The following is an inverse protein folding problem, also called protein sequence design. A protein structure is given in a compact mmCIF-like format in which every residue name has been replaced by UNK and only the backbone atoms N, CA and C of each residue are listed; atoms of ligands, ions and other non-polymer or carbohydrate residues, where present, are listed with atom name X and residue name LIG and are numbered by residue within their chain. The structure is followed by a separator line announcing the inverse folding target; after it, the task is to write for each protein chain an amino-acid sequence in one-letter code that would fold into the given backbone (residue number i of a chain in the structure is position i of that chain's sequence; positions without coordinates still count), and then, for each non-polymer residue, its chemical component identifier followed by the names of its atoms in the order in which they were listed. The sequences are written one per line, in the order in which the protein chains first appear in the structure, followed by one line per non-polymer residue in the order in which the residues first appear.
data_IF_399555410899
#
_entry.id   IF_399555410899
#
_cell.length_a   1.000
_cell.length_b   1.000
_cell.length_c   1.000
_cell.angle_alpha   90.00
_cell.angle_beta   90.00
_cell.angle_gamma   90.00
#
_symmetry.space_group_name_H-M   'P 1'
#
loop_
_entity.id
_entity.type
_entity.pdbx_description
1 polymer ?
#
# COMPACT_ATOMS: atom_id res chain seq x y z
N UNK A 1 -0.14 18.07 1.87
CA UNK A 1 -1.19 17.97 0.35
C UNK A 1 -2.33 17.19 1.41
N UNK A 2 -3.21 17.90 1.47
CA UNK A 2 -4.81 16.91 1.78
C UNK A 2 -5.07 16.30 0.89
N UNK A 3 -5.48 14.90 1.51
CA UNK A 3 -6.19 14.03 0.43
C UNK A 3 -8.00 14.61 0.23
N UNK A 4 -8.45 14.81 -0.84
CA UNK A 4 -9.84 15.41 -0.91
C UNK A 4 -10.44 14.31 -1.58
N UNK A 5 -10.40 13.21 -1.07
CA UNK A 5 -10.98 11.90 -1.35
C UNK A 5 -12.15 11.38 -0.28
N UNK A 6 -13.52 11.27 -0.92
CA UNK A 6 -15.01 10.70 0.11
C UNK A 6 -14.01 9.20 0.80
N UNK A 7 -15.09 8.83 1.53
CA UNK A 7 -14.61 7.56 2.48
C UNK A 7 -14.28 6.20 1.86
N UNK A 8 -15.56 6.30 0.90
CA UNK A 8 -15.41 4.99 -0.44
C UNK A 8 -13.99 4.78 -0.65
N UNK A 9 -13.83 6.14 -1.79
CA UNK A 9 -12.13 6.06 -2.51
C UNK A 9 -11.37 5.61 -1.50
N UNK A 10 -10.84 6.29 -0.53
CA UNK A 10 -10.20 6.17 0.44
C UNK A 10 -10.37 4.79 0.80
N UNK A 11 -10.86 3.74 1.44
CA UNK A 11 -11.16 2.60 1.26
C UNK A 11 -10.36 1.60 0.11
N UNK A 12 -11.06 2.19 -0.99
CA UNK A 12 -10.94 1.34 -2.05
C UNK A 12 -9.62 1.38 -2.58
N UNK A 13 -8.49 2.57 -2.72
CA UNK A 13 -7.14 2.61 -2.71
C UNK A 13 -6.51 1.97 -0.95
N UNK A 14 -6.88 1.93 -0.36
CA UNK A 14 -6.16 1.30 0.88
C UNK A 14 -6.16 -0.37 0.33
N UNK A 15 -7.33 -0.62 0.33
CA UNK A 15 -7.09 -1.83 -0.52
C UNK A 15 -6.52 -2.35 -1.42
N UNK A 16 -6.27 -1.53 -2.73
CA UNK A 16 -5.79 -1.52 -3.83
C UNK A 16 -4.64 -1.55 -3.74
N UNK A 17 -3.98 -0.82 -3.17
CA UNK A 17 -2.41 -1.15 -2.46
C UNK A 17 -1.95 -2.15 -1.86
N UNK A 18 -3.10 -2.51 -0.91
CA UNK A 18 -2.94 -3.80 0.16
C UNK A 18 -2.75 -5.13 -0.74
N UNK A 19 -3.75 -5.19 -1.62
CA UNK A 19 -3.96 -6.31 -2.38
C UNK A 19 -2.81 -6.42 -3.42
N UNK A 20 -1.62 -5.34 -3.44
CA UNK A 20 -1.22 -5.11 -4.92
C UNK A 20 0.52 -5.45 -3.81
N UNK A 21 0.33 -5.21 -2.88
CA UNK A 21 1.89 -5.27 -1.60
C UNK A 21 1.55 -6.89 -1.78
N UNK A 22 0.43 -7.54 -1.41
CA UNK A 22 0.63 -8.96 -0.98
C UNK A 22 1.01 -9.94 -2.47
N UNK A 23 0.15 -9.43 -3.43
CA UNK A 23 0.06 -9.99 -4.72
C UNK A 23 2.13 -9.80 -5.00
N UNK A 24 2.75 -8.95 -5.04
CA UNK A 24 4.39 -8.34 -5.34
C UNK A 24 4.75 -9.20 -4.48
N UNK A 25 4.76 -9.37 -2.64
CA UNK A 25 5.27 -10.02 -2.01
C UNK A 25 5.50 -11.53 -2.54
N UNK A 26 4.44 -12.03 -2.96
CA UNK A 26 4.15 -13.31 -3.33
C UNK A 26 5.58 -13.67 -4.37
N UNK A 27 4.84 -12.95 -5.40
CA UNK A 27 6.09 -13.00 -6.58
C UNK A 27 7.41 -12.74 -6.38
N UNK A 28 7.73 -11.44 -5.25
CA UNK A 28 9.22 -11.79 -5.06
C UNK A 28 9.54 -12.83 -4.09
N UNK A 29 9.14 -13.60 -3.84
CA UNK A 29 9.28 -14.76 -2.86
C UNK A 29 9.90 -15.85 -3.61
N UNK A 30 8.66 -15.93 -4.55
CA UNK A 30 8.70 -17.40 -5.19
C UNK A 30 9.62 -16.48 -6.76
N UNK A 31 9.98 -15.71 -7.25
CA UNK A 31 10.92 -15.35 -8.22
C UNK A 31 12.34 -15.13 -7.52
N UNK A 32 13.35 -15.52 -6.78
CA UNK A 32 14.51 -15.04 -7.02
C UNK A 32 15.76 -14.33 -7.54
N UNK A 33 15.61 -14.36 -9.07
CA UNK A 33 16.28 -13.83 -9.80
C UNK A 33 15.98 -12.44 -9.83
N UNK A 34 17.40 -11.40 -10.23
CA UNK A 34 17.15 -9.65 -9.76
C UNK A 34 16.29 -9.76 -11.07
N UNK A 35 16.59 -10.12 -12.26
CA UNK A 35 16.30 -10.12 -14.19
C UNK A 35 14.90 -9.94 -13.97
N UNK A 36 13.73 -10.84 -13.24
CA UNK A 36 13.06 -10.99 -12.98
C UNK A 36 12.09 -9.45 -12.60
N UNK A 37 12.89 -9.24 -11.22
CA UNK A 37 12.39 -7.85 -10.49
C UNK A 37 12.46 -6.22 -11.18
N UNK A 38 13.45 -6.22 -12.04
CA UNK A 38 14.08 -5.31 -12.90
C UNK A 38 12.78 -4.40 -13.56
N UNK A 39 12.59 -2.97 -12.70
CA UNK A 39 11.43 -2.35 -13.35
C UNK A 39 10.01 -1.92 -12.28
N UNK A 40 10.26 -3.64 -11.47
CA UNK A 40 8.79 -3.99 -10.89
C UNK A 40 8.78 -2.85 -9.69
N UNK A 41 7.33 -2.37 -9.20
CA UNK A 41 7.36 -1.95 -7.59
C UNK A 41 7.82 -2.30 -6.71
N UNK A 42 8.56 -2.54 -5.89
CA UNK A 42 8.68 -3.65 -4.75
C UNK A 42 8.08 -3.40 -3.75
N UNK A 43 7.82 -4.52 -2.91
CA UNK A 43 6.91 -4.76 -1.50
C UNK A 43 7.43 -3.25 -0.61
N UNK A 44 8.31 -2.94 -0.81
CA UNK A 44 8.80 -2.27 0.11
C UNK A 44 8.08 -0.74 -0.30
N UNK A 45 7.90 -0.47 -1.29
CA UNK A 45 7.82 0.52 -2.30
C UNK A 45 6.07 1.06 -2.11
N UNK A 46 5.19 -0.66 -2.09
CA UNK A 46 3.93 -0.39 -1.70
C UNK A 46 3.58 -0.14 -0.20
N UNK A 47 4.23 -1.05 0.44
CA UNK A 47 4.36 -0.94 2.57
C UNK A 47 4.34 0.76 2.35
N UNK A 48 5.23 1.35 2.11
CA UNK A 48 5.12 2.97 1.98
C UNK A 48 4.10 3.72 1.75
N UNK A 49 3.94 3.43 0.64
CA UNK A 49 2.94 4.35 -0.19
C UNK A 49 1.31 4.03 0.89
N UNK A 50 1.39 2.90 1.32
CA UNK A 50 -0.01 2.24 2.06
C UNK A 50 0.03 3.18 3.11
N UNK A 51 0.68 2.68 4.21
CA UNK A 51 1.38 3.49 4.96
C UNK A 51 1.42 4.73 5.48
N UNK A 52 2.32 5.63 4.74
CA UNK A 52 1.68 7.14 4.26
C UNK A 52 0.71 7.32 3.76
N UNK A 53 -0.56 6.74 2.74
CA UNK A 53 -1.50 6.87 2.63
C UNK A 53 -2.32 7.22 4.23
N UNK A 54 -2.49 5.93 4.35
CA UNK A 54 -2.69 5.35 5.85
C UNK A 54 -2.73 6.65 6.83
N UNK A 55 -1.39 7.29 7.19
CA UNK A 55 -1.08 8.45 8.21
C UNK A 55 -2.12 9.73 7.72
N UNK A 56 -2.08 10.12 6.47
CA UNK A 56 -2.78 11.15 6.21
C UNK A 56 -4.20 10.79 6.44
N UNK A 57 -4.89 9.76 6.10
CA UNK A 57 -6.10 9.56 6.75
C UNK A 57 -6.35 9.62 7.75
N UNK A 58 -5.84 8.95 8.51
CA UNK A 58 -5.65 9.21 10.08
C UNK A 58 -5.84 10.71 10.56
N UNK A 59 -4.88 11.52 10.44
CA UNK A 59 -4.28 12.86 10.52
C UNK A 59 -5.93 13.23 10.19
N UNK A 60 -6.62 13.52 9.47
CA UNK A 60 -8.58 14.00 9.19
C UNK A 60 -9.07 12.82 9.88
N UNK A 61 -8.70 12.04 10.71
CA UNK A 61 -9.56 11.31 11.74
C UNK A 61 -10.76 10.02 11.42
N UNK A 62 -10.43 9.84 9.90
CA UNK A 62 -10.97 8.75 9.54
C UNK A 62 -9.83 7.45 9.81
N UNK A 63 -11.15 6.03 9.62
CA UNK A 63 -10.61 4.94 9.76
C UNK A 63 -9.25 4.35 10.78
N UNK A 64 -9.24 5.63 11.85
CA UNK A 64 -8.08 4.99 13.45
C UNK A 64 -7.91 3.65 13.26
N UNK A 65 -8.45 2.64 13.19
CA UNK A 65 -9.05 1.41 13.82
C UNK A 65 -7.36 0.40 12.44
N UNK A 66 -7.41 0.91 11.36
CA UNK A 66 -6.86 0.46 10.60
C UNK A 66 -4.99 0.30 10.74
N UNK A 67 -4.47 -0.45 10.73
CA UNK A 67 -3.37 -1.02 11.25
C UNK A 67 -2.15 -0.72 10.13
N UNK A 68 -1.19 -0.21 10.39
CA UNK A 68 -0.12 -0.04 9.51
C UNK A 68 0.35 -1.40 8.72
N UNK A 69 1.29 -1.68 7.75
CA UNK A 69 1.66 -2.64 7.09
C UNK A 69 2.74 -2.84 7.67
N UNK A 70 3.62 -4.33 8.58
CA UNK A 70 4.44 -4.27 9.71
C UNK A 70 6.00 -4.78 8.85
#
# INVERSE_FOLDING_TARGET
MKIELDDKDILYVLDSIHGKYISTKLYFKEHTDKIDKIGMTTPEELKNLYNNFLEQVHAQGQYKFLEKIK
#
